data_IF_892814165297
#
_entry.id   IF_892814165297
#
_cell.length_a   1.000
_cell.length_b   1.000
_cell.length_c   1.000
_cell.angle_alpha   90.00
_cell.angle_beta   90.00
_cell.angle_gamma   90.00
#
_symmetry.space_group_name_H-M   'P 1'
#
loop_
_entity.id
_entity.type
_entity.pdbx_description
1 polymer ?
#
# COMPACT_ATOMS: atom_id res chain seq x y z
N UNK A 1 6.17 -34.33 6.88
CA UNK A 1 6.30 -33.62 5.60
C UNK A 1 5.44 -32.18 5.50
N UNK A 2 6.05 -31.95 4.79
CA UNK A 2 6.16 -30.50 4.43
C UNK A 2 4.67 -29.52 4.65
N UNK A 3 4.57 -28.02 5.29
CA UNK A 3 4.13 -26.84 4.93
C UNK A 3 4.71 -25.94 4.79
N UNK A 4 4.92 -25.67 3.29
CA UNK A 4 5.67 -24.05 2.81
C UNK A 4 4.98 -23.07 3.49
N UNK A 5 5.79 -22.05 3.93
CA UNK A 5 5.29 -20.52 3.54
C UNK A 5 6.62 -19.70 3.92
N UNK A 6 7.52 -19.48 2.92
CA UNK A 6 8.50 -17.99 2.76
C UNK A 6 8.12 -17.68 1.33
N UNK A 7 6.76 -16.47 0.93
CA UNK A 7 7.56 -16.04 -0.32
C UNK A 7 8.41 -14.86 -0.28
N UNK A 8 9.59 -15.27 -0.56
CA UNK A 8 11.20 -14.67 -1.41
C UNK A 8 10.12 -15.17 -3.15
N UNK A 9 10.38 -13.84 -3.72
CA UNK A 9 10.41 -14.00 -4.97
C UNK A 9 12.13 -13.05 -5.28
N UNK A 10 12.40 -13.69 -5.39
CA UNK A 10 13.80 -13.52 -6.38
C UNK A 10 13.56 -13.56 -7.57
N UNK A 11 13.43 -12.86 -8.87
CA UNK A 11 13.47 -13.05 -10.39
C UNK A 11 14.29 -11.66 -10.45
N UNK A 12 15.78 -11.41 -10.95
CA UNK A 12 16.34 -10.74 -11.98
C UNK A 12 17.33 -11.56 -12.63
N UNK A 13 16.73 -12.05 -13.82
CA UNK A 13 17.09 -11.85 -15.38
C UNK A 13 16.74 -12.41 -16.37
N UNK A 14 15.80 -11.45 -17.31
CA UNK A 14 16.16 -11.39 -18.69
C UNK A 14 15.66 -12.67 -19.47
N UNK A 15 14.21 -13.02 -19.85
CA UNK A 15 13.77 -12.21 -20.86
C UNK A 15 12.37 -11.82 -20.22
N UNK A 16 11.72 -10.66 -21.01
CA UNK A 16 10.14 -10.16 -20.40
C UNK A 16 9.81 -11.47 -20.77
N UNK A 17 8.48 -12.00 -19.61
CA UNK A 17 7.70 -12.83 -20.16
C UNK A 17 7.20 -11.60 -21.06
N UNK A 18 6.37 -11.21 -21.96
CA UNK A 18 5.38 -10.31 -22.76
C UNK A 18 4.46 -10.85 -21.81
N UNK A 19 4.48 -10.24 -20.58
CA UNK A 19 3.13 -10.07 -19.43
C UNK A 19 2.44 -9.59 -20.32
N UNK A 20 1.54 -9.56 -21.01
CA UNK A 20 0.92 -8.90 -22.35
C UNK A 20 0.01 -8.13 -21.67
N UNK A 21 0.49 -7.21 -21.92
CA UNK A 21 -0.19 -5.89 -21.00
C UNK A 21 -1.37 -5.43 -21.37
N UNK A 22 -1.91 -6.10 -22.56
CA UNK A 22 -3.23 -6.37 -22.59
C UNK A 22 -4.31 -6.91 -21.84
N UNK A 23 -4.35 -6.33 -20.27
CA UNK A 23 -5.42 -6.29 -19.64
C UNK A 23 -6.47 -5.40 -19.81
N UNK A 24 -6.03 -4.52 -21.12
CA UNK A 24 -6.57 -3.17 -21.57
C UNK A 24 -7.49 -3.41 -22.97
N UNK A 25 -7.87 -4.58 -23.24
CA UNK A 25 -8.60 -4.39 -24.41
C UNK A 25 -10.03 -4.29 -24.13
N UNK A 26 -10.35 -3.70 -23.43
CA UNK A 26 -11.47 -2.28 -23.63
C UNK A 26 -11.07 -1.00 -22.47
N UNK A 27 -9.76 -0.64 -22.15
CA UNK A 27 -9.25 0.12 -22.10
C UNK A 27 -9.29 1.09 -23.11
N UNK A 28 -9.95 2.05 -24.03
CA UNK A 28 -10.03 2.52 -24.98
C UNK A 28 -9.05 4.39 -24.48
N UNK A 29 -7.81 3.99 -24.45
CA UNK A 29 -6.42 4.81 -23.89
C UNK A 29 -6.77 6.16 -24.20
N UNK A 30 -7.24 6.34 -25.92
CA UNK A 30 -7.72 7.40 -26.83
C UNK A 30 -9.06 8.24 -26.11
N UNK A 31 -9.66 7.35 -25.41
CA UNK A 31 -10.91 8.24 -24.64
C UNK A 31 -10.50 8.87 -23.03
N UNK A 32 -9.16 8.42 -22.66
CA UNK A 32 -9.53 9.13 -21.28
C UNK A 32 -8.12 9.98 -21.11
N UNK A 33 -7.75 10.62 -22.14
CA UNK A 33 -6.84 11.15 -22.65
C UNK A 33 -6.24 11.82 -20.94
N UNK A 34 -5.26 12.53 -20.57
CA UNK A 34 -4.51 13.47 -19.74
C UNK A 34 -4.94 15.03 -19.35
N UNK A 35 -6.17 15.50 -20.80
CA UNK A 35 -6.71 16.30 -20.61
C UNK A 35 -8.05 16.12 -19.66
N UNK A 36 -8.96 15.08 -20.13
CA UNK A 36 -9.97 14.24 -20.00
C UNK A 36 -10.04 14.01 -18.43
N UNK A 37 -8.84 13.64 -17.89
CA UNK A 37 -8.59 13.53 -16.54
C UNK A 37 -8.55 14.69 -15.49
N UNK A 38 -7.76 16.28 -16.24
CA UNK A 38 -8.02 17.58 -15.58
C UNK A 38 -9.50 18.07 -15.49
N UNK A 39 -10.26 17.37 -16.29
CA UNK A 39 -11.46 17.84 -16.33
C UNK A 39 -12.27 16.62 -15.11
N UNK A 40 -12.06 15.77 -15.19
CA UNK A 40 -12.83 15.03 -14.33
C UNK A 40 -12.67 14.93 -13.03
N UNK A 41 -11.64 15.24 -12.85
CA UNK A 41 -10.79 16.33 -11.32
C UNK A 41 -11.56 17.27 -11.25
N UNK A 42 -11.74 18.40 -12.35
CA UNK A 42 -12.52 19.76 -12.15
C UNK A 42 -13.75 19.01 -11.75
N UNK A 43 -14.28 18.13 -12.26
CA UNK A 43 -15.67 17.83 -11.53
C UNK A 43 -15.80 17.18 -10.48
N UNK A 44 -14.66 16.60 -10.02
CA UNK A 44 -14.73 16.40 -8.51
C UNK A 44 -15.02 17.69 -7.57
N UNK A 45 -16.35 18.11 -7.81
CA UNK A 45 -16.23 19.47 -6.64
C UNK A 45 -16.14 18.76 -4.92
N UNK A 46 -15.12 19.18 -4.54
CA UNK A 46 -14.85 18.79 -3.27
C UNK A 46 -15.47 18.98 -1.97
N UNK A 47 -16.61 19.84 -2.11
CA UNK A 47 -17.24 20.08 -1.42
C UNK A 47 -18.70 19.71 -0.94
N UNK A 48 -18.98 18.73 -2.40
CA UNK A 48 -20.12 18.01 -2.13
C UNK A 48 -19.99 16.51 -1.89
N UNK A 49 -19.34 16.25 -0.51
CA UNK A 49 -19.80 15.17 -0.23
C UNK A 49 -20.31 15.29 1.39
N UNK A 50 -20.99 15.53 1.29
CA UNK A 50 -22.19 15.71 1.84
C UNK A 50 -22.83 14.77 3.02
N UNK A 51 -22.57 14.34 4.17
CA UNK A 51 -22.17 13.01 4.88
C UNK A 51 -23.36 12.45 4.91
N UNK A 52 -25.07 13.38 4.59
CA UNK A 52 -26.39 13.50 4.40
C UNK A 52 -26.92 12.71 3.60
N UNK A 53 -26.19 13.26 2.40
CA UNK A 53 -26.46 12.42 0.70
C UNK A 53 -26.31 10.75 0.93
N UNK A 54 -24.99 10.37 1.33
CA UNK A 54 -24.83 9.13 1.66
C UNK A 54 -25.17 8.05 2.34
N UNK A 55 -26.02 8.70 3.09
CA UNK A 55 -26.96 8.10 3.90
C UNK A 55 -28.38 7.56 4.13
N UNK A 56 -29.26 7.94 2.62
CA UNK A 56 -30.13 7.62 2.07
C UNK A 56 -30.49 6.92 1.48
N UNK A 57 -29.53 5.66 1.78
CA UNK A 57 -29.97 4.52 0.44
C UNK A 57 -29.37 3.17 0.77
N UNK A 58 -29.41 2.92 2.10
CA UNK A 58 -28.99 1.63 2.73
C UNK A 58 -29.27 1.32 4.16
N UNK A 59 -29.22 -0.10 4.71
CA UNK A 59 -29.44 -0.65 5.97
C UNK A 59 -29.01 0.48 7.16
N UNK A 60 -29.61 0.90 7.73
CA UNK A 60 -29.68 1.59 9.39
C UNK A 60 -28.41 1.91 10.25
N UNK A 61 -27.61 0.48 10.13
CA UNK A 61 -26.46 0.33 10.75
C UNK A 61 -25.08 0.25 10.08
N UNK A 62 -25.35 -0.23 8.61
CA UNK A 62 -23.75 0.25 7.65
C UNK A 62 -23.84 1.92 7.27
N UNK A 63 -25.08 2.41 7.48
CA UNK A 63 -24.61 3.87 7.22
C UNK A 63 -23.85 4.52 8.33
N UNK A 64 -24.10 4.15 9.56
CA UNK A 64 -22.71 4.75 10.67
C UNK A 64 -21.57 4.60 10.65
N UNK A 65 -21.29 3.29 9.81
CA UNK A 65 -20.11 3.20 9.91
C UNK A 65 -18.93 3.84 8.88
N UNK A 66 -19.98 4.14 7.81
CA UNK A 66 -19.49 4.58 6.72
C UNK A 66 -19.21 6.12 6.76
N UNK A 67 -20.33 6.79 7.61
CA UNK A 67 -20.13 8.27 8.50
C UNK A 67 -19.19 8.51 9.29
N UNK A 68 -18.56 7.40 10.38
CA UNK A 68 -17.38 7.45 11.06
C UNK A 68 -16.27 7.37 10.36
N UNK A 69 -16.34 6.64 9.61
CA UNK A 69 -14.73 6.81 8.51
C UNK A 69 -14.55 7.61 8.04
N UNK A 70 -15.87 8.30 7.31
CA UNK A 70 -16.02 9.49 6.17
C UNK A 70 -15.41 10.98 7.27
N UNK A 71 -16.10 10.63 8.61
CA UNK A 71 -15.55 11.82 9.53
C UNK A 71 -13.92 11.98 10.01
N UNK A 72 -13.87 10.56 10.23
CA UNK A 72 -12.24 10.34 10.87
C UNK A 72 -11.11 11.15 9.76
N UNK A 73 -11.26 10.21 7.99
CA UNK A 73 -10.84 10.71 7.00
C UNK A 73 -10.78 12.05 6.77
N UNK A 74 -12.05 12.35 7.25
CA UNK A 74 -12.02 14.43 6.89
C UNK A 74 -11.16 14.93 8.02
N UNK A 75 -10.70 14.49 9.30
CA UNK A 75 -10.02 15.24 10.06
C UNK A 75 -8.61 15.70 9.30
N UNK A 76 -7.88 14.85 8.86
CA UNK A 76 -7.14 15.09 8.18
C UNK A 76 -6.49 15.62 6.79
N UNK A 77 -5.95 17.05 7.04
CA UNK A 77 -6.00 18.17 5.72
C UNK A 77 -5.22 17.39 4.57
N UNK A 78 -6.35 18.07 3.72
CA UNK A 78 -5.38 17.87 2.04
C UNK A 78 -3.52 18.24 2.08
N UNK A 79 -2.96 17.60 1.43
CA UNK A 79 -1.14 18.28 1.26
C UNK A 79 -1.80 19.13 0.24
N UNK A 80 -0.60 20.15 0.20
CA UNK A 80 -0.11 21.16 -0.92
C UNK A 80 0.80 20.46 -1.71
N UNK A 81 0.90 21.07 -2.92
CA UNK A 81 1.97 20.93 -3.51
C UNK A 81 3.10 20.20 -3.06
N UNK A 82 3.82 21.43 -2.50
CA UNK A 82 5.17 21.03 -2.04
C UNK A 82 5.62 20.19 -0.91
N UNK A 83 4.05 20.07 0.17
CA UNK A 83 4.06 18.93 1.22
C UNK A 83 3.88 17.37 0.24
N UNK A 84 3.04 17.51 -0.66
CA UNK A 84 3.50 16.00 -1.68
C UNK A 84 4.58 15.98 -1.78
N UNK A 85 5.51 16.77 -2.48
CA UNK A 85 6.97 16.25 -2.78
C UNK A 85 7.76 15.81 -1.81
N UNK A 86 7.35 16.75 -0.63
CA UNK A 86 8.52 16.64 0.91
C UNK A 86 8.14 15.17 1.72
N UNK A 87 6.81 14.99 2.01
CA UNK A 87 6.31 13.40 2.14
C UNK A 87 6.93 12.31 1.48
N UNK A 88 6.58 12.69 0.26
CA UNK A 88 7.10 11.45 -1.59
C UNK A 88 8.61 11.37 -0.68
N UNK A 89 8.94 12.30 -1.48
CA UNK A 89 10.99 11.87 -0.88
C UNK A 89 11.41 11.54 0.52
N UNK A 90 10.51 11.71 1.41
CA UNK A 90 10.88 11.04 3.02
C UNK A 90 10.19 9.54 2.64
N UNK A 91 9.34 9.20 1.73
CA UNK A 91 8.72 7.88 1.60
C UNK A 91 9.56 6.64 0.98
N UNK A 92 10.41 7.53 -0.55
CA UNK A 92 11.40 7.25 -1.17
C UNK A 92 12.56 7.10 -0.49
N UNK A 93 13.28 7.81 -0.15
CA UNK A 93 14.21 7.64 0.81
C UNK A 93 14.29 6.55 2.12
N UNK A 94 13.29 6.24 2.73
CA UNK A 94 12.83 5.29 3.92
C UNK A 94 12.88 3.61 2.87
N UNK A 95 11.78 3.74 1.40
CA UNK A 95 12.08 2.43 1.17
C UNK A 95 13.62 2.55 0.26
N UNK A 96 13.99 3.18 -0.10
CA UNK A 96 15.57 3.09 -0.47
C UNK A 96 16.51 2.27 0.33
N UNK A 97 16.11 2.93 1.53
CA UNK A 97 17.08 2.40 2.80
C UNK A 97 17.06 0.86 3.23
N UNK A 98 15.62 0.37 2.96
CA UNK A 98 15.19 -1.25 3.06
C UNK A 98 15.87 -2.07 1.68
N UNK A 99 15.65 -1.26 0.63
CA UNK A 99 16.39 -1.73 -0.72
C UNK A 99 17.56 -2.15 -0.74
N UNK A 100 18.23 -1.24 -0.04
CA UNK A 100 19.84 -1.66 -0.11
C UNK A 100 19.89 -2.59 1.15
N UNK A 101 18.94 -2.42 1.76
CA UNK A 101 19.48 -3.49 3.22
C UNK A 101 19.05 -5.18 2.66
N UNK A 102 18.60 -5.12 1.91
CA UNK A 102 18.08 -6.27 1.18
C UNK A 102 18.61 -7.14 0.14
N UNK A 103 19.46 -5.59 -0.72
CA UNK A 103 20.42 -6.12 -1.44
C UNK A 103 21.66 -6.68 -0.75
N UNK A 104 22.20 -5.57 -0.01
CA UNK A 104 23.26 -6.21 0.84
C UNK A 104 23.29 -7.44 1.35
N UNK A 105 21.79 -8.03 1.49
CA UNK A 105 21.80 -9.52 2.67
C UNK A 105 21.61 -10.49 1.31
N UNK A 106 21.53 -10.27 -0.16
CA UNK A 106 21.22 -10.95 -0.97
C UNK A 106 23.13 -11.24 -1.66
N UNK A 107 23.79 -9.83 -1.12
CA UNK A 107 25.13 -10.15 -1.60
C UNK A 107 25.72 -10.87 -0.76
N UNK A 108 25.41 -11.62 0.20
CA UNK A 108 26.08 -12.14 1.30
C UNK A 108 26.46 -12.17 2.29
N UNK A 109 25.69 -10.89 2.99
CA UNK A 109 25.91 -10.28 4.47
C UNK A 109 25.21 -11.52 5.39
N UNK A 110 25.84 -12.08 5.88
CA UNK A 110 25.43 -13.13 7.11
C UNK A 110 24.09 -12.54 7.81
N UNK A 111 25.29 -11.31 8.44
CA UNK A 111 24.42 -10.21 9.62
C UNK A 111 23.43 -10.02 9.02
N UNK A 112 23.43 -9.26 7.83
CA UNK A 112 22.40 -8.70 8.03
C UNK A 112 21.16 -9.72 7.55
N UNK A 113 21.03 -10.44 6.62
CA UNK A 113 20.83 -12.01 6.56
C UNK A 113 19.87 -12.38 7.91
N UNK A 114 20.71 -12.40 8.94
CA UNK A 114 20.26 -13.05 10.24
C UNK A 114 19.79 -12.01 10.37
N UNK A 115 19.52 -10.69 10.22
CA UNK A 115 18.54 -9.28 10.89
C UNK A 115 17.55 -8.93 10.39
N UNK A 116 17.50 -9.36 8.94
CA UNK A 116 15.74 -9.77 8.35
C UNK A 116 14.93 -10.82 9.01
N UNK A 117 15.60 -11.88 9.05
CA UNK A 117 14.84 -12.88 9.73
C UNK A 117 14.35 -12.54 11.06
N UNK A 118 14.96 -11.99 11.49
CA UNK A 118 14.41 -11.78 13.13
C UNK A 118 13.43 -10.50 13.03
N UNK A 119 13.86 -9.75 12.25
CA UNK A 119 12.61 -8.50 11.81
C UNK A 119 11.24 -9.26 11.44
N UNK A 120 11.55 -10.30 10.81
CA UNK A 120 10.31 -11.03 9.62
C UNK A 120 9.63 -11.67 10.78
N UNK A 121 10.71 -12.02 11.63
CA UNK A 121 9.81 -13.25 12.61
C UNK A 121 9.01 -12.61 13.65
N UNK A 122 9.60 -10.70 13.94
CA UNK A 122 8.76 -9.52 14.57
C UNK A 122 7.18 -9.55 13.85
N UNK A 123 8.03 -9.35 12.80
CA UNK A 123 6.29 -8.84 11.91
C UNK A 123 5.78 -10.00 12.10
N UNK A 124 5.55 -10.86 11.62
CA UNK A 124 4.64 -12.09 11.80
C UNK A 124 3.87 -12.52 12.95
N UNK A 125 5.36 -11.59 14.05
CA UNK A 125 4.27 -11.74 15.61
C UNK A 125 3.71 -10.92 15.76
N UNK A 126 3.88 -9.54 15.40
CA UNK A 126 2.30 -8.29 15.41
C UNK A 126 1.16 -8.45 14.34
N UNK A 127 0.97 -9.53 13.09
CA UNK A 127 0.90 -10.03 12.64
C UNK A 127 -0.91 -11.07 13.57
N UNK A 128 -0.07 -11.96 13.79
CA UNK A 128 -0.35 -13.11 14.69
C UNK A 128 -1.53 -12.28 16.05
N UNK A 129 -0.90 -11.41 16.30
CA UNK A 129 -1.11 -10.63 17.99
C UNK A 129 -2.32 -9.66 17.80
N UNK A 130 -2.46 -9.01 16.68
CA UNK A 130 -2.77 -7.64 16.33
C UNK A 130 -2.26 -6.34 16.94
N UNK A 131 -1.30 -6.89 18.01
CA UNK A 131 -0.75 -5.77 18.76
C UNK A 131 1.17 -5.66 19.04
N UNK A 132 1.77 -5.18 19.41
CA UNK A 132 2.95 -4.62 19.42
C UNK A 132 3.56 -6.13 20.44
N UNK A 133 4.75 -7.12 20.06
CA UNK A 133 4.91 -8.07 20.61
C UNK A 133 5.84 -7.63 22.05
N UNK A 134 5.97 -8.18 22.83
CA UNK A 134 6.82 -7.57 23.83
C UNK A 134 7.97 -8.76 23.66
N UNK A 135 9.00 -8.01 23.68
CA UNK A 135 10.49 -8.70 23.47
C UNK A 135 10.48 -9.59 24.11
N UNK A 136 10.49 -9.76 25.43
CA UNK A 136 10.35 -11.53 25.66
C UNK A 136 9.86 -12.51 25.12
N UNK A 137 8.47 -12.15 24.32
CA UNK A 137 7.47 -12.98 23.22
C UNK A 137 8.64 -13.42 21.81
N UNK A 138 9.43 -12.16 21.41
CA UNK A 138 9.95 -12.29 20.36
C UNK A 138 10.90 -13.21 20.69
N UNK A 139 11.90 -13.04 21.89
CA UNK A 139 12.41 -13.70 22.05
C UNK A 139 12.46 -15.39 22.16
N UNK A 140 11.29 -15.75 23.03
CA UNK A 140 10.87 -16.75 22.98
C UNK A 140 10.59 -17.91 21.38
N UNK A 141 10.29 -16.95 20.69
CA UNK A 141 9.53 -17.66 19.35
C UNK A 141 10.81 -17.68 18.43
N UNK A 142 11.89 -16.93 18.40
CA UNK A 142 13.03 -17.09 18.34
C UNK A 142 13.91 -18.47 18.94
N UNK A 143 13.51 -18.33 20.00
CA UNK A 143 14.70 -19.58 21.08
C UNK A 143 15.66 -19.22 21.68
N UNK A 144 16.19 -18.07 21.61
CA UNK A 144 17.12 -16.95 21.98
C UNK A 144 16.59 -15.98 23.21
N UNK A 145 17.41 -16.11 24.25
CA UNK A 145 17.99 -15.32 25.30
C UNK A 145 17.57 -13.83 25.23
N UNK A 146 16.70 -12.85 25.94
CA UNK A 146 16.85 -11.66 25.75
C UNK A 146 17.90 -10.77 25.72
N UNK A 147 18.80 -11.03 26.39
CA UNK A 147 20.41 -9.98 25.51
C UNK A 147 21.10 -10.74 24.33
N UNK A 148 20.87 -11.92 24.65
CA UNK A 148 21.35 -12.16 23.06
C UNK A 148 20.91 -11.53 21.68
N UNK A 149 19.47 -11.77 22.00
CA UNK A 149 18.96 -11.15 20.93
C UNK A 149 18.72 -9.77 21.08
N UNK A 150 18.93 -9.03 21.51
CA UNK A 150 19.14 -7.55 22.13
C UNK A 150 20.78 -7.29 21.39
N UNK A 151 21.61 -7.94 21.05
CA UNK A 151 23.15 -7.83 21.05
C UNK A 151 22.93 -7.89 19.47
N UNK A 152 22.08 -8.85 18.83
CA UNK A 152 22.34 -9.38 17.58
C UNK A 152 21.44 -8.27 16.57
N UNK A 153 20.37 -7.85 17.45
CA UNK A 153 19.46 -6.52 16.80
C UNK A 153 20.68 -5.16 16.23
N UNK A 154 21.14 -5.23 17.48
CA UNK A 154 22.51 -3.98 17.94
C UNK A 154 23.74 -3.84 16.53
N UNK A 155 23.62 -5.59 16.70
CA UNK A 155 24.74 -5.85 15.36
C UNK A 155 24.29 -5.68 13.93
N UNK A 156 23.29 -6.46 14.16
CA UNK A 156 22.60 -6.04 12.64
C UNK A 156 22.06 -4.56 12.61
N UNK A 157 21.76 -3.73 12.87
CA UNK A 157 21.37 -2.19 12.87
C UNK A 157 22.77 -1.48 12.71
N UNK A 158 24.23 -2.10 13.38
CA UNK A 158 24.99 -1.14 12.46
C UNK A 158 25.73 -1.69 11.50
N UNK A 159 25.31 -3.15 11.33
CA UNK A 159 25.62 -3.43 9.33
C UNK A 159 24.70 -2.87 9.11
N UNK A 160 23.64 -2.39 8.95
CA UNK A 160 22.88 -1.78 7.83
C UNK A 160 23.10 -0.24 7.79
N UNK A 161 23.17 0.83 9.29
CA UNK A 161 23.71 1.95 9.16
C UNK A 161 25.36 1.93 8.39
N UNK A 162 26.19 0.98 8.37
CA UNK A 162 27.43 0.75 7.67
C UNK A 162 27.14 0.50 6.15
N UNK A 163 25.97 -0.36 5.34
CA UNK A 163 25.52 0.16 4.42
C UNK A 163 25.42 1.20 3.74
N UNK A 164 24.53 2.13 4.34
CA UNK A 164 24.09 2.96 3.82
C UNK A 164 25.07 4.56 4.21
N UNK A 165 25.74 4.10 4.68
CA UNK A 165 27.30 4.93 4.94
C UNK A 165 27.02 6.03 6.30
N UNK A 166 25.57 5.83 6.96
CA UNK A 166 25.37 7.01 7.88
C UNK A 166 25.37 6.25 9.33
N UNK A 167 25.06 6.97 10.33
CA UNK A 167 25.14 7.12 11.29
C UNK A 167 23.49 6.05 12.07
N UNK A 168 23.79 5.43 13.08
CA UNK A 168 22.70 4.54 13.60
C UNK A 168 21.43 5.51 14.29
N UNK A 169 21.46 6.48 15.14
CA UNK A 169 20.45 7.11 15.32
C UNK A 169 20.05 8.08 13.75
N UNK A 170 20.92 8.48 12.70
CA UNK A 170 20.32 9.09 11.58
C UNK A 170 19.21 8.04 10.97
N UNK A 171 19.52 6.53 10.48
CA UNK A 171 18.81 5.56 10.17
C UNK A 171 17.84 5.08 11.32
N UNK A 172 17.92 5.84 12.11
CA UNK A 172 16.62 5.24 12.97
C UNK A 172 15.39 6.60 13.00
N UNK A 173 16.27 7.98 12.69
CA UNK A 173 15.35 8.85 12.23
C UNK A 173 14.58 8.89 10.89
N UNK A 174 15.31 8.13 9.51
CA UNK A 174 15.49 8.00 8.35
C UNK A 174 13.98 7.20 8.40
N UNK A 175 14.33 6.17 9.42
CA UNK A 175 12.89 4.66 9.19
C UNK A 175 11.39 5.67 9.85
N UNK A 176 11.98 6.28 11.32
CA UNK A 176 11.06 7.24 11.68
C UNK A 176 9.86 7.77 10.67
N UNK A 177 10.92 8.99 10.39
CA UNK A 177 10.18 10.01 9.03
C UNK A 177 9.26 9.47 7.68
N UNK A 178 10.21 8.15 7.22
CA UNK A 178 9.42 7.50 6.61
C UNK A 178 8.12 6.79 6.38
N UNK A 179 8.15 6.32 7.77
CA UNK A 179 6.52 5.34 8.28
C UNK A 179 6.09 5.85 8.04
N UNK A 180 6.03 7.77 9.47
CA UNK A 180 5.19 8.66 9.64
C UNK A 180 4.70 9.38 8.30
N UNK A 181 5.73 9.51 7.52
CA UNK A 181 5.84 10.37 5.79
C UNK A 181 4.38 9.70 4.84
N UNK A 182 4.85 7.82 4.55
CA UNK A 182 4.03 7.13 4.47
C UNK A 182 2.78 7.02 4.99
N UNK A 183 2.09 7.04 6.21
CA UNK A 183 0.89 7.10 6.86
C UNK A 183 0.70 8.41 6.73
N UNK A 184 0.82 9.48 6.63
CA UNK A 184 0.52 10.63 6.64
C UNK A 184 -0.33 11.01 4.99
N UNK A 185 0.61 10.55 3.93
CA UNK A 185 0.41 11.06 2.46
C UNK A 185 -0.48 10.04 2.34
N UNK A 186 -0.85 8.52 2.87
CA UNK A 186 -1.98 7.63 2.86
C UNK A 186 -3.18 8.45 3.35
N UNK A 187 -3.19 8.84 4.22
CA UNK A 187 -4.20 9.68 5.15
C UNK A 187 -4.85 11.04 4.34
N UNK A 188 -4.00 11.40 4.05
CA UNK A 188 -4.56 12.96 3.28
C UNK A 188 -5.08 12.72 1.94
N UNK A 189 -4.70 11.78 1.26
CA UNK A 189 -4.98 11.26 0.13
C UNK A 189 -6.40 9.97 0.31
N UNK A 190 -6.96 9.17 1.29
CA UNK A 190 -8.46 8.54 1.59
C UNK A 190 -9.08 9.21 0.98
N UNK A 191 -9.65 10.48 1.14
CA UNK A 191 -11.00 11.11 0.38
C UNK A 191 -10.64 10.72 -1.41
N UNK A 192 -9.95 10.51 -2.00
CA UNK A 192 -9.95 10.29 -3.00
C UNK A 192 -10.09 8.85 -3.46
N UNK A 193 -9.97 8.10 -2.42
CA UNK A 193 -10.58 6.46 -2.86
C UNK A 193 -11.71 6.21 -2.45
N UNK A 194 -12.29 7.33 -1.80
CA UNK A 194 -13.60 7.32 -1.50
C UNK A 194 -14.33 7.49 -2.34
N UNK A 195 -13.90 8.71 -3.50
CA UNK A 195 -14.49 9.13 -4.44
C UNK A 195 -14.57 7.90 -5.99
N UNK A 196 -13.53 7.52 -5.95
CA UNK A 196 -13.22 6.39 -6.71
C UNK A 196 -14.10 5.09 -6.49
N UNK A 197 -14.09 4.71 -5.28
CA UNK A 197 -14.86 3.66 -4.83
C UNK A 197 -16.40 3.96 -5.40
N UNK A 198 -16.98 5.08 -4.75
CA UNK A 198 -18.39 5.13 -5.10
C UNK A 198 -18.64 5.09 -6.85
N UNK A 199 -17.76 5.40 -8.01
CA UNK A 199 -18.21 5.42 -9.22
C UNK A 199 -18.49 2.99 -9.06
N UNK A 200 -18.20 2.55 -8.37
CA UNK A 200 -17.61 0.97 -8.18
C UNK A 200 -18.75 -0.03 -7.56
N UNK A 201 -20.04 1.22 -6.90
CA UNK A 201 -20.91 0.49 -6.04
C UNK A 201 -21.81 -0.23 -7.02
N UNK A 202 -22.65 -1.08 -6.21
CA UNK A 202 -23.26 -2.02 -6.54
C UNK A 202 -23.28 -3.47 -7.56
N UNK A 203 -21.17 -3.80 -7.40
CA UNK A 203 -21.05 -4.85 -7.95
C UNK A 203 -20.78 -5.73 -7.72
N UNK A 204 -21.20 -6.15 -6.80
CA UNK A 204 -21.37 -7.47 -5.86
C UNK A 204 -20.29 -6.88 -4.63
N UNK A 205 -19.78 -5.73 -4.26
CA UNK A 205 -18.69 -6.00 -3.19
C UNK A 205 -19.56 -4.58 -2.17
N UNK A 206 -19.45 -4.52 -0.63
CA UNK A 206 -20.05 -3.32 -0.14
C UNK A 206 -19.14 -2.16 -0.42
N UNK A 207 -19.54 -1.14 0.03
CA UNK A 207 -18.79 0.47 -0.10
C UNK A 207 -17.61 0.46 0.66
N UNK A 208 -17.64 -0.28 2.09
CA UNK A 208 -16.46 -0.23 2.52
C UNK A 208 -15.45 -1.28 2.19
N UNK A 209 -15.84 -2.74 1.29
CA UNK A 209 -14.67 -3.20 0.52
C UNK A 209 -13.87 -2.98 -0.75
N UNK A 210 -14.88 -2.23 -0.79
CA UNK A 210 -14.74 -1.31 -2.09
C UNK A 210 -13.12 -0.10 -1.76
N UNK A 211 -13.74 0.33 -0.58
CA UNK A 211 -12.43 1.66 -0.05
C UNK A 211 -11.53 0.89 0.38
N UNK A 212 -11.76 -0.40 0.86
CA UNK A 212 -10.08 -0.91 1.79
C UNK A 212 -8.97 -1.53 0.69
N UNK A 213 -10.03 -1.94 -0.62
CA UNK A 213 -9.30 -2.58 -1.73
C UNK A 213 -8.93 -1.50 -2.58
N UNK A 214 -9.06 -0.47 -2.67
CA UNK A 214 -9.00 1.20 -2.93
C UNK A 214 -7.54 1.39 -2.09
N UNK A 215 -7.93 1.54 -1.07
CA UNK A 215 -6.84 2.04 0.01
C UNK A 215 -5.23 0.98 0.05
N UNK A 216 -5.57 -0.23 -0.69
CA UNK A 216 -4.50 -0.99 -0.64
C UNK A 216 -3.94 -1.06 -1.94
N UNK A 217 -4.40 -0.01 -3.10
CA UNK A 217 -3.88 0.19 -4.27
C UNK A 217 -3.56 1.95 -3.98
N UNK A 218 -4.30 2.46 -3.27
CA UNK A 218 -3.65 3.91 -2.80
C UNK A 218 -2.11 3.56 -2.38
N UNK A 219 -1.95 2.74 -1.18
CA UNK A 219 -0.64 2.14 -0.34
C UNK A 219 0.54 2.14 -1.41
N UNK A 220 0.27 1.04 -2.52
CA UNK A 220 0.92 0.92 -3.13
C UNK A 220 1.30 2.02 -4.28
N UNK A 221 0.40 2.96 -4.45
CA UNK A 221 1.03 3.97 -5.14
C UNK A 221 1.91 5.15 -4.44
N UNK A 222 1.80 5.04 -2.79
CA UNK A 222 2.39 5.94 -2.24
C UNK A 222 3.84 5.44 -2.31
N UNK A 223 3.98 4.18 -2.25
CA UNK A 223 5.36 3.74 -2.36
C UNK A 223 6.23 3.56 -3.71
N UNK A 224 5.39 3.57 -4.33
CA UNK A 224 5.54 4.37 -6.15
C UNK A 224 5.90 5.32 -6.58
N UNK A 225 5.55 6.08 -5.95
CA UNK A 225 5.33 7.28 -6.80
C UNK A 225 6.97 8.11 -6.24
N UNK A 226 7.31 8.89 -7.70
CA UNK A 226 8.14 9.24 -8.04
C UNK A 226 7.80 10.94 -8.42
N UNK A 227 8.34 12.17 -7.29
CA UNK A 227 8.11 13.56 -7.26
C UNK A 227 8.73 13.98 -8.07
N UNK A 228 10.17 12.86 -8.69
CA UNK A 228 10.68 14.46 -9.71
C UNK A 228 10.12 14.24 -10.80
N UNK A 229 9.26 13.74 -11.51
CA UNK A 229 8.06 13.46 -13.14
C UNK A 229 7.65 14.69 -13.02
N UNK A 230 7.12 15.73 -12.15
CA UNK A 230 5.91 16.41 -11.80
C UNK A 230 4.71 16.49 -11.88
N UNK A 231 4.60 15.33 -12.36
CA UNK A 231 3.33 15.06 -12.10
C UNK A 231 2.11 15.33 -10.74
N UNK A 232 1.29 15.45 -10.38
CA UNK A 232 0.75 15.68 -9.16
C UNK A 232 0.40 14.23 -8.57
N UNK A 233 0.16 13.79 -7.48
CA UNK A 233 0.40 12.51 -7.05
C UNK A 233 -0.97 11.87 -7.13
N UNK A 234 -2.14 12.81 -7.04
CA UNK A 234 -3.31 12.21 -7.34
C UNK A 234 -3.68 11.32 -8.61
N UNK A 235 -2.98 12.15 -9.86
CA UNK A 235 -3.08 11.32 -11.16
C UNK A 235 -2.54 10.41 -11.20
N UNK A 236 -1.56 10.11 -10.05
CA UNK A 236 -0.73 8.56 -10.31
C UNK A 236 -1.76 7.73 -9.48
N UNK A 237 -2.30 8.20 -8.34
CA UNK A 237 -2.77 7.41 -7.49
C UNK A 237 -3.82 6.66 -7.98
N UNK A 238 -4.50 7.67 -9.18
CA UNK A 238 -6.02 7.38 -9.00
C UNK A 238 -6.01 5.83 -10.12
N UNK A 239 -4.62 5.51 -10.94
CA UNK A 239 -4.56 4.07 -11.38
C UNK A 239 -4.40 2.88 -10.78
N UNK A 240 -3.69 3.16 -9.28
CA UNK A 240 -3.76 1.92 -8.61
C UNK A 240 -4.91 2.16 -7.60
N UNK A 241 -5.56 2.55 -7.50
CA UNK A 241 -6.51 2.75 -6.91
C UNK A 241 -7.46 2.21 -7.76
N UNK A 242 -8.01 2.33 -9.06
CA UNK A 242 -8.18 1.62 -9.78
C UNK A 242 -8.15 0.40 -10.43
N UNK A 243 -7.33 -0.17 -10.89
CA UNK A 243 -6.89 -1.32 -10.30
C UNK A 243 -6.76 -2.41 -9.52
N UNK A 244 -7.22 -1.57 -8.07
CA UNK A 244 -7.41 -2.39 -6.74
C UNK A 244 -8.68 -2.68 -6.47
N UNK A 245 -9.79 -1.65 -6.54
CA UNK A 245 -11.02 -1.79 -6.76
C UNK A 245 -11.43 -3.10 -8.03
N UNK A 246 -10.58 -2.74 -9.05
CA UNK A 246 -11.20 -4.14 -10.24
C UNK A 246 -10.96 -4.79 -10.09
N UNK A 247 -9.64 -5.15 -9.78
CA UNK A 247 -9.04 -6.33 -9.30
C UNK A 247 -10.15 -7.35 -8.42
N UNK A 248 -10.05 -6.94 -7.16
CA UNK A 248 -11.68 -6.60 -6.18
C UNK A 248 -12.57 -7.47 -6.64
N UNK A 249 -13.20 -6.47 -7.54
CA UNK A 249 -14.46 -6.96 -7.82
C UNK A 249 -14.23 -7.95 -8.70
N UNK A 250 -13.02 -8.12 -9.50
CA UNK A 250 -13.40 -9.38 -10.44
C UNK A 250 -12.98 -10.97 -9.73
N UNK A 251 -12.51 -10.84 -8.35
CA UNK A 251 -11.72 -11.75 -7.61
C UNK A 251 -12.55 -12.26 -6.15
N UNK A 252 -13.36 -11.21 -5.86
CA UNK A 252 -14.51 -11.48 -4.40
C UNK A 252 -15.77 -11.11 -4.51
N UNK A 253 -16.21 -10.39 -5.86
CA UNK A 253 -17.69 -10.29 -6.13
C UNK A 253 -18.88 -11.25 -6.33
N UNK A 254 -17.98 -12.75 -6.26
CA UNK A 254 -19.13 -13.76 -6.49
C UNK A 254 -18.59 -14.70 -5.35
N UNK A 255 -19.58 -15.57 -4.27
CA UNK A 255 -19.53 -16.17 -3.88
C UNK A 255 -18.75 -17.62 -4.21
N UNK A 256 -18.83 -17.94 -5.60
CA UNK A 256 -17.78 -18.66 -6.27
C UNK A 256 -16.57 -17.88 -6.68
N UNK A 257 -15.21 -18.42 -6.42
CA UNK A 257 -14.31 -17.14 -7.03
C UNK A 257 -14.24 -17.95 -8.53
N UNK A 258 -14.41 -17.15 -9.33
CA UNK A 258 -13.84 -16.92 -11.21
C UNK A 258 -12.31 -16.44 -10.71
N UNK A 259 -11.39 -17.17 -12.34
CA UNK A 259 -10.49 -16.07 -12.43
C UNK A 259 -10.69 -15.30 -13.33
N UNK A 260 -10.25 -14.15 -13.19
CA UNK A 260 -10.33 -12.94 -14.05
C UNK A 260 -10.42 -13.23 -15.45
N UNK A 261 -9.34 -13.47 -16.37
CA UNK A 261 -10.37 -13.92 -17.65
C UNK A 261 -11.47 -14.25 -17.74
N UNK A 262 -11.57 -14.84 -17.12
CA UNK A 262 -13.44 -15.56 -17.22
C UNK A 262 -14.48 -14.08 -16.95
N UNK A 263 -14.45 -13.44 -15.84
CA UNK A 263 -15.16 -12.51 -15.59
C UNK A 263 -15.19 -11.00 -16.65
N UNK A 264 -13.69 -11.06 -17.37
CA UNK A 264 -14.01 -10.75 -18.41
C UNK A 264 -14.28 -10.84 -19.67
N UNK A 265 -14.45 -12.03 -20.20
CA UNK A 265 -15.71 -12.54 -21.13
C UNK A 265 -16.97 -12.40 -20.72
N UNK A 266 -17.15 -12.49 -19.51
CA UNK A 266 -18.75 -12.32 -19.03
C UNK A 266 -19.13 -10.90 -19.22
N UNK A 267 -18.64 -10.02 -18.75
CA UNK A 267 -18.79 -8.52 -18.96
C UNK A 267 -18.71 -8.03 -20.22
N UNK A 268 -18.11 -8.44 -21.71
CA UNK A 268 -18.30 -8.40 -22.54
C UNK A 268 -19.88 -9.23 -23.60
N UNK A 269 -20.22 -10.27 -23.00
CA UNK A 269 -21.39 -10.39 -23.55
C UNK A 269 -22.78 -9.84 -22.98
N UNK A 270 -22.35 -8.38 -22.20
CA UNK A 270 -23.54 -7.97 -21.80
C UNK A 270 -23.95 -6.54 -22.65
#
# INVERSE_FOLDING_TARGET
MLANSSYIETDENNTSPDIDLNLDADIDLDKDSPDKFSEELVELDLDSADPDVIARRGSRTTTDLVRLYLQEIGRVPLLERDEEVSEAQKVQRHINIIEERAKAAETGNAVLQEFIQLVDVHDRLVTQLSHRPSIKRWAMTVGMEIPVLKEKLAVGKQAWAEVINCDVKELDKIQKNGIHAKEHMIKANLRLVVSVAKKYQNRGLELLDLIQEGTLGLERAVEKFDPTKGYRFSTYAYWWIRQGITRAIATQSRTIRLPVHITEKLNKIK
#
